data_IF_973003277288
#
_entry.id   IF_973003277288
#
_cell.length_a   1.000
_cell.length_b   1.000
_cell.length_c   1.000
_cell.angle_alpha   90.00
_cell.angle_beta   90.00
_cell.angle_gamma   90.00
#
_symmetry.space_group_name_H-M   'P 1'
#
loop_
_entity.id
_entity.type
_entity.pdbx_description
1 polymer ?
#
# COMPACT_ATOMS: atom_id res chain seq x y z
N UNK A 1 -1.50 -1.04 -8.59
CA UNK A 1 -1.69 -1.52 -7.29
C UNK A 1 -1.10 -1.87 -6.14
N UNK A 2 -1.37 -1.82 -5.21
CA UNK A 2 -0.56 -2.62 -4.14
C UNK A 2 -1.37 -3.51 -3.14
N UNK A 3 -0.59 -4.21 -2.81
CA UNK A 3 -1.05 -5.35 -1.95
C UNK A 3 -0.36 -5.25 -0.41
N UNK A 4 -0.71 -4.64 0.68
CA UNK A 4 -0.31 -5.06 1.49
C UNK A 4 -0.44 -6.43 2.67
N UNK A 5 0.38 -6.96 3.15
CA UNK A 5 0.09 -7.83 4.03
C UNK A 5 0.99 -7.39 5.05
N UNK A 6 0.67 -8.04 6.86
CA UNK A 6 1.02 -7.75 7.98
C UNK A 6 0.97 -8.66 9.05
N UNK A 7 2.27 -8.96 9.81
CA UNK A 7 2.41 -10.21 10.08
C UNK A 7 3.64 -9.56 11.55
N UNK A 8 3.39 -10.48 12.50
CA UNK A 8 4.65 -10.15 13.99
C UNK A 8 3.54 -10.02 15.11
N UNK A 9 4.28 -9.92 15.80
CA UNK A 9 3.77 -10.10 17.50
C UNK A 9 3.76 -8.41 17.67
N UNK A 10 2.49 -8.46 17.74
CA UNK A 10 2.05 -6.44 17.92
C UNK A 10 0.05 -6.22 17.77
N UNK A 11 -0.48 -5.53 18.60
CA UNK A 11 -1.54 -5.03 18.36
C UNK A 11 -1.81 -3.92 18.46
N UNK A 12 -3.27 -3.28 18.12
CA UNK A 12 -3.59 -2.29 17.93
C UNK A 12 -3.19 -1.35 16.89
N UNK A 13 -2.71 -1.91 15.41
CA UNK A 13 -2.13 -1.19 14.47
C UNK A 13 -3.03 -0.30 13.36
N UNK A 14 -2.96 0.60 13.18
CA UNK A 14 -3.96 1.38 12.72
C UNK A 14 -3.18 1.67 10.97
N UNK A 15 -4.04 1.80 9.86
CA UNK A 15 -3.44 1.79 9.14
C UNK A 15 -4.34 3.39 8.56
N UNK A 16 -3.84 4.73 8.16
CA UNK A 16 -4.62 5.53 7.66
C UNK A 16 -4.76 6.02 6.22
N UNK A 17 -5.66 5.93 5.96
CA UNK A 17 -6.02 6.79 4.24
C UNK A 17 -6.72 8.26 3.93
N UNK A 18 -6.04 9.13 4.45
CA UNK A 18 -6.71 10.25 4.33
C UNK A 18 -7.24 11.26 3.62
N UNK A 19 -7.09 10.38 2.12
CA UNK A 19 -7.83 11.23 0.76
C UNK A 19 -9.47 10.24 0.98
N UNK A 20 -9.69 9.25 1.37
CA UNK A 20 -10.89 8.80 2.11
C UNK A 20 -11.53 9.28 3.27
N UNK A 21 -10.52 10.04 4.07
CA UNK A 21 -11.05 9.74 5.55
C UNK A 21 -11.46 8.68 6.30
N UNK A 22 -10.72 7.62 5.91
CA UNK A 22 -10.62 6.12 6.21
C UNK A 22 -9.42 5.50 7.13
N UNK A 23 -9.75 4.81 8.36
CA UNK A 23 -8.58 4.36 9.34
C UNK A 23 -9.27 2.74 9.62
N UNK A 24 -8.37 2.02 9.31
CA UNK A 24 -8.67 0.47 9.07
C UNK A 24 -7.52 -0.24 10.24
N UNK A 25 -8.05 -0.98 10.85
CA UNK A 25 -7.47 -1.75 11.94
C UNK A 25 -6.46 -2.52 11.10
N UNK A 26 -5.12 -2.81 11.62
CA UNK A 26 -3.95 -3.31 11.03
C UNK A 26 -3.31 -4.15 11.30
N UNK A 27 -3.73 -5.26 12.39
CA UNK A 27 -3.28 -6.23 13.17
C UNK A 27 -2.53 -7.29 12.46
N UNK A 28 -1.71 -7.94 13.15
CA UNK A 28 -1.14 -9.21 12.22
C UNK A 28 -2.19 -10.13 11.81
N UNK A 29 -1.82 -10.49 10.28
CA UNK A 29 -2.89 -11.33 9.65
C UNK A 29 -3.68 -10.60 8.27
N UNK A 30 -3.59 -9.52 8.64
CA UNK A 30 -4.24 -8.54 8.00
C UNK A 30 -4.20 -8.57 6.42
N UNK A 31 -4.57 -8.58 5.29
CA UNK A 31 -4.32 -8.00 3.96
C UNK A 31 -5.00 -6.89 3.34
N UNK A 32 -4.34 -5.75 3.02
CA UNK A 32 -5.32 -4.28 2.34
C UNK A 32 -4.75 -4.52 0.91
N UNK A 33 -5.40 -4.63 0.26
CA UNK A 33 -5.31 -4.15 -1.22
C UNK A 33 -5.82 -2.78 -1.49
N UNK A 34 -5.05 -1.94 -2.06
CA UNK A 34 -5.14 -0.10 -2.79
C UNK A 34 -4.89 0.24 -3.68
N UNK A 35 -4.78 1.28 -4.40
CA UNK A 35 -4.05 2.26 -5.23
C UNK A 35 -3.53 2.93 -4.74
N UNK A 36 -2.02 2.08 -4.28
CA UNK A 36 -1.16 3.12 -3.80
C UNK A 36 0.05 3.95 -4.19
N UNK A 37 0.12 4.32 -5.48
CA UNK A 37 0.45 5.72 -6.05
C UNK A 37 -0.77 6.67 -6.70
N UNK A 38 -1.83 6.99 -6.29
CA UNK A 38 -2.66 7.33 -6.28
C UNK A 38 -3.39 8.11 -4.64
N UNK A 39 -3.31 7.55 -3.69
CA UNK A 39 -3.90 7.32 -2.36
C UNK A 39 -2.75 7.37 -1.15
N UNK A 40 -2.66 8.58 -0.38
CA UNK A 40 -2.55 9.05 0.41
C UNK A 40 -2.36 7.79 1.61
N UNK A 41 -1.30 7.04 2.13
CA UNK A 41 -1.90 6.01 3.04
C UNK A 41 -0.67 5.95 3.78
N UNK A 42 -0.78 5.80 5.40
CA UNK A 42 0.31 5.18 6.07
C UNK A 42 -0.24 4.25 7.49
N UNK A 43 0.72 3.76 7.70
CA UNK A 43 0.38 3.28 9.41
C UNK A 43 1.08 3.62 10.15
N UNK A 44 0.30 3.61 11.40
CA UNK A 44 0.70 4.71 12.33
C UNK A 44 1.63 3.55 13.28
N UNK A 45 2.68 4.43 14.01
CA UNK A 45 3.39 3.72 15.02
C UNK A 45 2.84 2.45 16.20
N UNK A 46 3.48 1.25 16.24
CA UNK A 46 2.76 0.70 17.09
C UNK A 46 4.09 -0.21 18.07
N UNK A 47 3.79 -0.69 19.15
CA UNK A 47 4.45 -1.39 20.30
C UNK A 47 5.02 -2.52 19.35
N UNK A 48 5.96 -2.87 19.41
CA UNK A 48 6.30 -4.80 19.28
C UNK A 48 6.36 -4.96 17.33
N UNK A 49 6.64 -6.31 17.40
CA UNK A 49 7.76 -6.06 16.28
C UNK A 49 6.43 -6.10 14.81
N UNK A 50 6.60 -5.31 13.94
CA UNK A 50 5.63 -5.27 12.99
C UNK A 50 6.74 -5.67 11.61
N UNK A 51 6.23 -6.64 10.66
CA UNK A 51 6.62 -7.00 9.42
C UNK A 51 5.50 -6.83 8.39
N UNK A 52 5.87 -5.94 7.40
CA UNK A 52 5.07 -5.70 6.48
C UNK A 52 5.50 -6.16 4.82
N UNK A 53 4.97 -6.92 4.28
CA UNK A 53 5.29 -7.26 3.16
C UNK A 53 4.24 -6.38 2.06
N UNK A 54 5.20 -5.78 0.67
CA UNK A 54 4.40 -4.96 -0.12
C UNK A 54 4.77 -5.85 -1.51
N UNK A 55 3.51 -5.98 -2.06
CA UNK A 55 3.28 -6.87 -3.80
C UNK A 55 3.33 -5.37 -4.47
N UNK A 56 3.67 -4.87 -5.72
CA UNK A 56 3.54 -3.59 -5.90
C UNK A 56 3.94 -4.06 -7.65
N UNK A 57 3.15 -3.86 -8.59
CA UNK A 57 3.86 -3.23 -10.18
C UNK A 57 4.71 -2.01 -10.26
N UNK A 58 5.93 -1.85 -10.09
CA UNK A 58 6.62 -1.07 -11.03
C UNK A 58 6.00 -1.02 -12.67
N UNK A 59 6.34 0.20 -12.94
CA UNK A 59 6.72 0.63 -14.57
C UNK A 59 7.12 0.05 -15.42
N UNK A 60 8.72 -0.38 -14.58
CA UNK A 60 9.67 -1.00 -15.66
C UNK A 60 9.31 -2.50 -15.98
N UNK A 61 8.41 -2.69 -14.99
CA UNK A 61 8.10 -4.28 -15.79
C UNK A 61 7.11 -4.38 -16.84
N UNK A 62 5.77 -3.46 -17.29
CA UNK A 62 5.20 -3.18 -18.03
C UNK A 62 6.30 -3.01 -19.11
N UNK A 63 7.14 -2.24 -19.19
CA UNK A 63 7.69 -1.41 -20.40
C UNK A 63 8.91 -3.28 -20.84
N UNK A 64 9.70 -3.76 -19.58
CA UNK A 64 10.03 -5.04 -19.66
C UNK A 64 8.98 -6.13 -20.44
N UNK A 65 8.11 -6.42 -19.80
CA UNK A 65 7.36 -7.61 -20.26
C UNK A 65 6.66 -6.92 -21.56
N UNK A 66 6.34 -5.85 -22.44
CA UNK A 66 5.90 -5.25 -23.23
C UNK A 66 4.37 -5.19 -23.39
N UNK A 67 4.06 -5.09 -22.25
CA UNK A 67 2.44 -4.58 -22.06
C UNK A 67 2.30 -2.99 -21.75
N UNK A 68 0.76 -2.92 -21.98
CA UNK A 68 0.73 -1.44 -22.14
C UNK A 68 0.49 -1.58 -20.54
N UNK A 69 0.85 -0.22 -19.59
CA UNK A 69 0.61 0.16 -18.56
C UNK A 69 -0.64 0.66 -18.37
N UNK A 70 -1.43 -0.03 -17.36
CA UNK A 70 -2.88 0.72 -17.23
C UNK A 70 -2.78 2.08 -17.00
N UNK A 71 -3.19 3.42 -17.65
CA UNK A 71 -3.05 4.80 -17.58
C UNK A 71 -3.47 5.31 -16.29
N UNK A 72 -4.59 4.89 -15.60
CA UNK A 72 -5.16 5.03 -14.38
C UNK A 72 -4.38 5.31 -13.21
N UNK A 73 -3.00 4.36 -12.82
CA UNK A 73 -2.30 4.65 -11.66
C UNK A 73 -1.29 5.50 -12.25
N UNK A 74 -1.27 6.34 -12.80
CA UNK A 74 -0.53 7.11 -13.48
C UNK A 74 -0.24 8.41 -12.68
N UNK A 75 0.51 8.43 -11.76
CA UNK A 75 0.87 10.64 -10.78
C UNK A 75 1.51 10.72 -11.84
N UNK A 76 0.85 12.27 -12.49
CA UNK A 76 1.40 13.49 -13.54
C UNK A 76 2.29 14.13 -12.55
N UNK A 77 3.38 14.19 -12.17
CA UNK A 77 4.60 14.94 -11.49
C UNK A 77 4.49 15.88 -12.28
N UNK A 78 3.82 17.25 -11.51
CA UNK A 78 3.92 18.32 -12.07
C UNK A 78 5.80 18.71 -12.29
N UNK A 79 6.75 19.31 -12.85
CA UNK A 79 7.98 19.61 -13.03
C UNK A 79 7.80 20.74 -12.61
#
# INVERSE_FOLDING_TARGET
FNILTTMGNYSNARMSMPSLQLEFRYDPGCMIAFPGRIMRHGVHAVEGDQIAWAWYMRDSIHVYARVLSCGWARVDYKQ
#
